data_IF_067643853744
#
_entry.id   IF_067643853744
#
_cell.length_a   1.000
_cell.length_b   1.000
_cell.length_c   1.000
_cell.angle_alpha   90.00
_cell.angle_beta   90.00
_cell.angle_gamma   90.00
#
_symmetry.space_group_name_H-M   'P 1'
#
loop_
_entity.id
_entity.type
_entity.pdbx_description
1 polymer ?
#
# COMPACT_ATOMS: atom_id res chain seq x y z
N UNK A 1 2.74 18.41 20.70
CA UNK A 1 1.21 17.25 20.22
C UNK A 1 1.87 16.82 19.24
N UNK A 2 2.62 16.56 18.54
CA UNK A 2 3.08 15.45 17.34
C UNK A 2 4.19 14.35 17.98
N UNK A 3 4.69 14.44 19.20
CA UNK A 3 5.97 14.46 19.43
C UNK A 3 5.69 12.81 20.47
N UNK A 4 4.48 12.31 20.62
CA UNK A 4 4.74 11.12 20.99
C UNK A 4 4.52 10.09 19.73
N UNK A 5 4.06 10.21 18.50
CA UNK A 5 4.32 9.13 17.48
C UNK A 5 5.88 9.00 17.20
N UNK A 6 6.43 10.31 17.17
CA UNK A 6 7.91 10.68 16.54
C UNK A 6 8.48 10.10 17.87
N UNK A 7 8.18 9.53 19.10
CA UNK A 7 9.05 9.14 20.18
C UNK A 7 9.05 7.50 20.24
N UNK A 8 8.18 6.73 19.65
CA UNK A 8 7.55 5.44 19.58
C UNK A 8 8.68 4.54 18.39
N UNK A 9 8.65 5.38 17.45
CA UNK A 9 9.01 4.84 16.02
C UNK A 9 10.88 4.84 16.19
N UNK A 10 11.29 3.55 16.49
CA UNK A 10 12.84 3.66 16.45
C UNK A 10 13.72 4.45 15.51
N UNK A 11 14.55 5.75 15.38
CA UNK A 11 15.07 5.85 14.39
C UNK A 11 15.07 6.91 14.14
N UNK A 12 15.52 8.13 13.14
CA UNK A 12 15.62 9.33 12.99
C UNK A 12 14.15 9.58 11.95
N UNK A 13 14.09 10.65 12.12
CA UNK A 13 12.64 11.21 11.32
C UNK A 13 12.49 10.75 9.55
N UNK A 14 14.05 10.74 8.86
CA UNK A 14 13.99 10.14 7.64
C UNK A 14 13.45 8.93 7.59
N UNK A 15 13.64 7.83 8.82
CA UNK A 15 13.93 6.23 8.24
C UNK A 15 11.88 6.31 8.84
N UNK A 16 11.46 7.19 9.44
CA UNK A 16 10.18 6.82 9.85
C UNK A 16 9.29 7.27 8.17
N UNK A 17 9.70 8.06 7.57
CA UNK A 17 9.32 8.46 6.29
C UNK A 17 9.00 7.81 5.36
N UNK A 18 10.33 6.82 5.38
CA UNK A 18 10.73 5.48 4.31
C UNK A 18 9.80 4.20 4.66
N UNK A 19 10.20 4.03 6.17
CA UNK A 19 9.05 3.15 6.55
C UNK A 19 7.21 3.07 6.32
N UNK A 20 6.81 4.60 6.39
CA UNK A 20 5.23 4.99 5.95
C UNK A 20 5.75 5.00 4.26
N UNK A 21 6.52 5.38 3.40
CA UNK A 21 6.11 5.13 2.01
C UNK A 21 6.83 3.67 1.58
N UNK A 22 7.39 3.05 2.08
CA UNK A 22 7.62 1.63 2.11
C UNK A 22 6.01 0.74 2.56
N UNK A 23 5.06 1.16 3.31
CA UNK A 23 3.87 0.57 3.53
C UNK A 23 2.83 1.07 3.04
N UNK A 24 3.05 2.39 2.15
CA UNK A 24 2.44 2.78 1.08
C UNK A 24 2.52 2.12 -0.08
N UNK A 25 3.80 1.80 -0.15
CA UNK A 25 4.35 1.41 -1.53
C UNK A 25 3.42 -0.62 -1.68
N UNK A 26 3.85 -0.74 -0.09
CA UNK A 26 3.01 -2.74 -0.12
C UNK A 26 2.14 -2.75 0.03
N UNK A 27 1.43 -1.34 0.63
CA UNK A 27 -0.37 -1.41 0.16
C UNK A 27 -0.52 -0.99 -1.31
N UNK A 28 0.06 -0.30 -2.48
CA UNK A 28 -0.43 -0.39 -3.81
C UNK A 28 -0.13 -1.37 -4.09
N UNK A 29 1.29 -2.11 -3.87
CA UNK A 29 1.22 -3.35 -4.58
C UNK A 29 0.37 -4.28 -4.23
N UNK A 30 -0.03 -4.82 -3.33
CA UNK A 30 -1.17 -5.71 -2.80
C UNK A 30 -2.38 -5.39 -3.70
N UNK A 31 -3.01 -4.19 -3.35
CA UNK A 31 -3.83 -3.88 -4.32
C UNK A 31 -4.18 -4.16 -5.63
N UNK A 32 -2.98 -4.01 -6.40
CA UNK A 32 -2.93 -4.21 -7.33
C UNK A 32 -2.69 -6.02 -7.97
N UNK A 33 -1.77 -6.46 -7.23
CA UNK A 33 -1.37 -7.99 -7.65
C UNK A 33 -2.15 -8.85 -7.08
N UNK A 34 -3.08 -8.58 -5.90
CA UNK A 34 -3.53 -9.63 -5.36
C UNK A 34 -5.26 -8.99 -5.37
N UNK A 35 -5.99 -8.14 -4.62
CA UNK A 35 -6.88 -7.52 -4.83
C UNK A 35 -7.66 -7.25 -6.21
N UNK A 36 -6.91 -6.54 -7.13
CA UNK A 36 -7.38 -6.12 -8.48
C UNK A 36 -7.52 -7.54 -9.46
N UNK A 37 -7.27 -9.03 -9.45
CA UNK A 37 -7.12 -9.74 -9.81
C UNK A 37 -8.24 -10.40 -9.36
N UNK A 38 -8.49 -10.97 -7.97
CA UNK A 38 -9.64 -11.30 -7.12
C UNK A 38 -10.57 -10.09 -7.82
N UNK A 39 -10.58 -8.63 -7.46
CA UNK A 39 -12.02 -8.15 -8.14
C UNK A 39 -12.57 -8.31 -9.52
N UNK A 40 -11.30 -7.84 -10.45
CA UNK A 40 -11.63 -8.74 -11.83
C UNK A 40 -12.19 -9.90 -11.71
N UNK A 41 -12.03 -10.76 -11.21
CA UNK A 41 -12.51 -11.94 -11.54
C UNK A 41 -14.10 -12.39 -10.98
N UNK A 42 -14.21 -11.35 -9.83
CA UNK A 42 -15.81 -11.31 -9.35
C UNK A 42 -16.42 -10.74 -9.78
N UNK A 43 -15.84 -8.92 -10.52
CA UNK A 43 -17.01 -8.44 -11.12
C UNK A 43 -16.31 -7.83 -12.28
N UNK A 44 -15.62 -9.16 -13.01
CA UNK A 44 -15.14 -8.90 -14.46
C UNK A 44 -15.03 -6.92 -14.98
N UNK A 45 -13.96 -6.42 -14.25
CA UNK A 45 -13.89 -4.78 -14.22
C UNK A 45 -13.11 -4.30 -15.17
N UNK A 46 -12.42 -5.48 -15.91
CA UNK A 46 -11.04 -5.43 -16.89
C UNK A 46 -12.42 -5.04 -18.28
N UNK A 47 -13.86 -5.59 -18.29
CA UNK A 47 -14.36 -5.80 -19.77
C UNK A 47 -13.90 -7.19 -20.28
N UNK A 48 -14.84 -8.03 -21.17
CA UNK A 48 -14.53 -8.78 -22.22
C UNK A 48 -13.12 -8.58 -23.05
N UNK A 49 -11.82 -8.15 -22.14
CA UNK A 49 -10.29 -8.32 -22.84
C UNK A 49 -10.30 -9.22 -23.61
N UNK A 50 -10.67 -9.73 -24.60
CA UNK A 50 -10.41 -11.45 -25.54
C UNK A 50 -9.47 -10.43 -26.37
N UNK A 51 -7.82 -10.70 -25.70
CA UNK A 51 -6.69 -10.79 -26.58
C UNK A 51 -6.18 -11.78 -26.49
#
# INVERSE_FOLDING_TARGET
MYGWIWRHLPGPSWFKAIEALALLVLTVLFLFEVVFPWANETWNLSGEATV
#
